data_IF_555222779709
#
_entry.id   IF_555222779709
#
_cell.length_a   1.000
_cell.length_b   1.000
_cell.length_c   1.000
_cell.angle_alpha   90.00
_cell.angle_beta   90.00
_cell.angle_gamma   90.00
#
_symmetry.space_group_name_H-M   'P 1'
#
loop_
_entity.id
_entity.type
_entity.pdbx_description
1 polymer ?
#
# COMPACT_ATOMS: atom_id res chain seq x y z
N UNK A 1 15.10 -12.49 -14.79
CA UNK A 1 14.74 -12.06 -15.59
C UNK A 1 12.82 -11.66 -15.44
N UNK A 2 13.24 -11.64 -13.67
CA UNK A 2 11.60 -11.22 -13.38
C UNK A 2 11.05 -9.85 -13.62
N UNK A 3 11.97 -8.47 -13.65
CA UNK A 3 11.72 -7.34 -13.31
C UNK A 3 10.06 -7.50 -14.83
N UNK A 4 10.73 -8.01 -16.10
CA UNK A 4 9.91 -8.15 -17.58
C UNK A 4 7.98 -8.28 -16.96
N UNK A 5 8.47 -9.45 -16.17
CA UNK A 5 6.62 -9.58 -15.94
C UNK A 5 6.04 -8.70 -15.15
N UNK A 6 6.35 -8.44 -13.59
CA UNK A 6 6.10 -7.31 -13.35
C UNK A 6 5.77 -6.11 -14.35
N UNK A 7 6.06 -5.55 -15.05
CA UNK A 7 5.91 -4.55 -16.06
C UNK A 7 5.29 -5.00 -17.16
N UNK A 8 5.54 -6.11 -17.58
CA UNK A 8 4.12 -6.37 -18.47
C UNK A 8 2.79 -6.30 -17.70
N UNK A 9 2.39 -6.84 -16.21
CA UNK A 9 1.50 -7.28 -16.09
C UNK A 9 0.83 -5.92 -15.41
N UNK A 10 1.67 -4.56 -15.41
CA UNK A 10 1.50 -3.65 -15.08
C UNK A 10 0.57 -2.67 -16.13
N UNK A 11 1.55 -2.75 -17.06
CA UNK A 11 1.40 -2.09 -18.59
C UNK A 11 -0.16 -2.52 -18.98
N UNK A 12 -0.08 -4.03 -18.82
CA UNK A 12 -1.86 -4.52 -18.71
C UNK A 12 -3.19 -4.18 -18.57
N UNK A 13 -2.58 -3.92 -16.94
CA UNK A 13 -3.59 -3.15 -16.04
C UNK A 13 -3.77 -1.67 -16.22
N UNK A 14 -2.85 -0.90 -16.15
CA UNK A 14 -2.96 0.33 -16.97
C UNK A 14 -3.89 0.51 -18.14
N UNK A 15 -3.89 -0.88 -19.02
CA UNK A 15 -4.66 -0.88 -20.28
C UNK A 15 -6.25 -1.03 -20.04
N UNK A 16 -5.96 -1.82 -19.05
CA UNK A 16 -7.63 -2.30 -19.03
C UNK A 16 -8.35 -0.97 -18.13
N UNK A 17 -7.52 -0.26 -17.42
CA UNK A 17 -8.01 0.75 -16.51
C UNK A 17 -8.81 1.79 -17.72
N UNK A 18 -7.64 1.85 -18.73
CA UNK A 18 -8.60 3.17 -19.31
C UNK A 18 -9.46 2.58 -20.09
N UNK A 19 -9.24 1.31 -20.64
CA UNK A 19 -10.49 0.51 -21.85
C UNK A 19 -11.55 1.09 -20.75
N UNK A 20 -12.02 0.66 -19.41
CA UNK A 20 -13.10 0.64 -18.56
C UNK A 20 -13.75 2.12 -18.05
N UNK A 21 -12.70 3.53 -17.96
CA UNK A 21 -12.89 4.92 -18.25
C UNK A 21 -13.67 5.31 -19.51
N UNK A 22 -13.21 4.63 -20.39
CA UNK A 22 -13.58 4.80 -22.03
C UNK A 22 -14.91 4.41 -21.56
N UNK A 23 -15.23 2.95 -21.59
CA UNK A 23 -16.54 2.97 -21.44
C UNK A 23 -17.54 3.76 -20.67
N UNK A 24 -16.70 3.59 -19.57
CA UNK A 24 -18.27 4.35 -18.61
C UNK A 24 -18.12 5.92 -18.82
N UNK A 25 -17.12 6.74 -19.59
CA UNK A 25 -17.70 7.70 -19.95
C UNK A 25 -18.48 7.76 -21.66
N UNK A 26 -18.51 6.42 -21.96
CA UNK A 26 -19.56 6.13 -23.47
C UNK A 26 -20.56 6.07 -22.85
N UNK A 27 -20.93 5.34 -21.65
CA UNK A 27 -22.15 5.20 -20.75
C UNK A 27 -22.66 6.25 -20.07
N UNK A 28 -22.05 7.35 -20.06
CA UNK A 28 -22.56 8.57 -19.13
C UNK A 28 -22.94 9.81 -20.43
N UNK A 29 -22.92 9.36 -21.72
CA UNK A 29 -23.31 10.21 -22.69
C UNK A 29 -22.29 11.21 -22.89
N UNK A 30 -20.72 11.41 -22.36
CA UNK A 30 -19.78 12.44 -22.68
C UNK A 30 -19.67 12.49 -23.99
N UNK A 31 -19.76 12.67 -24.97
CA UNK A 31 -19.54 13.41 -26.22
C UNK A 31 -17.88 12.97 -26.53
N UNK A 32 -17.42 12.13 -25.96
CA UNK A 32 -15.51 12.08 -26.36
C UNK A 32 -15.54 13.12 -27.55
N UNK A 33 -15.27 14.41 -27.62
CA UNK A 33 -14.35 14.97 -29.05
C UNK A 33 -12.97 14.10 -29.05
N UNK A 34 -13.26 14.13 -30.57
CA UNK A 34 -12.06 12.68 -31.30
C UNK A 34 -11.01 12.68 -30.98
N UNK A 35 -10.40 11.97 -30.19
CA UNK A 35 -9.31 11.73 -30.07
C UNK A 35 -8.66 10.17 -30.36
N UNK A 36 -8.75 9.75 -31.37
CA UNK A 36 -8.47 8.86 -32.17
C UNK A 36 -8.07 7.75 -31.60
N UNK A 37 -8.76 6.02 -32.46
CA UNK A 37 -8.72 4.79 -31.64
C UNK A 37 -7.43 4.85 -32.52
N UNK A 38 -6.84 3.66 -31.49
CA UNK A 38 -5.76 3.35 -31.80
C UNK A 38 -4.34 4.31 -32.13
N UNK A 39 -3.23 4.77 -31.32
CA UNK A 39 -1.84 4.52 -31.27
C UNK A 39 -0.72 4.21 -30.72
N UNK A 40 -1.52 3.21 -29.94
CA UNK A 40 -0.32 2.20 -29.37
C UNK A 40 -1.27 0.90 -29.06
N UNK A 41 -1.07 -0.55 -29.49
CA UNK A 41 -1.42 -1.64 -29.66
C UNK A 41 -1.93 -2.55 -27.98
N UNK A 42 -2.63 -1.38 -27.21
CA UNK A 42 -2.66 -2.19 -26.24
C UNK A 42 -3.63 -3.39 -25.99
N UNK A 43 -3.45 -3.87 -25.97
CA UNK A 43 -3.98 -5.17 -25.55
C UNK A 43 -3.89 -5.91 -24.29
N UNK A 44 -5.06 -5.73 -23.83
CA UNK A 44 -5.17 -5.99 -21.92
C UNK A 44 -5.66 -7.35 -21.75
N UNK A 45 -4.84 -8.10 -21.19
CA UNK A 45 -5.07 -9.56 -20.71
C UNK A 45 -6.28 -9.68 -19.76
N UNK A 46 -6.95 -10.64 -19.25
CA UNK A 46 -8.07 -10.93 -18.68
C UNK A 46 -7.40 -10.65 -17.51
N UNK A 47 -8.18 -10.32 -16.07
CA UNK A 47 -7.91 -10.11 -15.10
C UNK A 47 -6.90 -11.39 -14.03
N UNK A 48 -7.22 -12.62 -14.62
CA UNK A 48 -6.96 -13.96 -13.89
C UNK A 48 -5.78 -13.95 -14.96
N UNK A 49 -5.23 -13.89 -16.02
CA UNK A 49 -3.76 -13.70 -17.28
C UNK A 49 -2.88 -12.79 -15.97
N UNK A 50 -3.29 -11.48 -15.87
CA UNK A 50 -2.61 -10.17 -15.10
C UNK A 50 -2.21 -10.48 -13.79
N UNK A 51 -3.39 -11.44 -12.85
CA UNK A 51 -3.44 -12.05 -12.12
C UNK A 51 -2.20 -13.31 -11.66
N UNK A 52 -2.15 -14.03 -12.93
CA UNK A 52 -1.31 -15.03 -12.88
C UNK A 52 0.14 -14.64 -12.96
N UNK A 53 0.17 -13.42 -13.99
CA UNK A 53 1.60 -12.93 -14.08
C UNK A 53 2.00 -12.36 -12.72
N UNK A 54 1.40 -11.61 -12.30
CA UNK A 54 2.05 -11.02 -10.76
C UNK A 54 2.29 -12.32 -9.61
N UNK A 55 1.73 -13.07 -10.16
CA UNK A 55 2.02 -14.23 -9.05
C UNK A 55 2.96 -15.09 -9.47
N UNK A 56 3.10 -15.22 -10.48
CA UNK A 56 4.41 -15.73 -11.05
C UNK A 56 5.59 -14.87 -10.76
N UNK A 57 5.39 -13.41 -10.98
CA UNK A 57 6.76 -12.57 -10.84
C UNK A 57 7.04 -12.66 -9.18
N UNK A 58 6.31 -12.94 -8.53
CA UNK A 58 6.24 -12.51 -7.10
C UNK A 58 7.14 -13.88 -6.30
N UNK A 59 6.08 -15.13 -7.16
CA UNK A 59 6.89 -16.54 -6.97
C UNK A 59 8.31 -16.90 -7.21
N UNK A 60 8.78 -15.93 -8.43
CA UNK A 60 9.99 -15.70 -9.20
C UNK A 60 11.08 -14.61 -8.02
N UNK A 61 10.65 -14.52 -7.22
CA UNK A 61 11.58 -13.15 -5.94
C UNK A 61 11.48 -11.90 -6.54
N UNK A 62 10.17 -11.55 -7.47
CA UNK A 62 10.24 -10.20 -7.77
C UNK A 62 9.41 -9.34 -6.36
N UNK A 63 10.12 -8.55 -5.88
CA UNK A 63 9.68 -7.76 -4.80
C UNK A 63 8.66 -6.89 -5.21
N UNK A 64 8.37 -6.19 -6.55
CA UNK A 64 7.49 -5.19 -6.65
C UNK A 64 6.07 -5.73 -6.66
N UNK A 65 6.17 -7.16 -7.44
CA UNK A 65 5.20 -7.93 -7.63
C UNK A 65 4.66 -8.77 -6.08
N UNK A 66 5.47 -8.97 -5.52
CA UNK A 66 4.80 -9.32 -4.24
C UNK A 66 4.25 -8.04 -3.24
N UNK A 67 4.77 -6.97 -3.09
CA UNK A 67 4.20 -5.57 -2.69
C UNK A 67 3.18 -5.63 -3.50
N UNK A 68 2.74 -5.04 -4.73
CA UNK A 68 1.65 -4.99 -5.09
C UNK A 68 0.74 -5.82 -4.95
N UNK A 69 0.63 -7.42 -4.67
CA UNK A 69 -0.03 -8.39 -4.12
C UNK A 69 -0.70 -8.57 -3.39
N UNK A 70 0.32 -7.78 -1.90
CA UNK A 70 0.12 -7.50 -0.58
C UNK A 70 -0.92 -6.23 -0.56
N UNK A 71 -0.21 -5.30 -1.05
CA UNK A 71 -1.61 -4.31 -1.16
C UNK A 71 -2.77 -4.37 -1.62
N UNK A 72 -2.75 -5.27 -3.23
CA UNK A 72 -4.55 -5.51 -3.25
C UNK A 72 -5.09 -6.80 -2.38
N UNK A 73 -4.31 -7.38 -1.48
CA UNK A 73 -4.83 -7.94 -0.97
C UNK A 73 -5.75 -7.76 0.43
N UNK A 74 -4.90 -6.56 0.99
CA UNK A 74 -4.91 -5.58 2.13
C UNK A 74 -6.22 -5.13 1.65
N UNK A 75 -6.14 -4.06 0.67
CA UNK A 75 -7.69 -3.12 0.27
C UNK A 75 -9.03 -4.32 -0.05
N UNK A 76 -8.86 -5.59 -0.62
CA UNK A 76 -9.66 -6.60 -0.82
C UNK A 76 -10.57 -7.04 0.40
N UNK A 77 -9.18 -7.41 1.69
CA UNK A 77 -10.04 -7.79 2.73
C UNK A 77 -10.20 -6.69 3.90
N UNK A 78 -10.40 -5.44 3.65
CA UNK A 78 -10.85 -4.62 4.31
C UNK A 78 -12.08 -3.78 3.62
N UNK A 79 -12.15 -4.09 2.60
CA UNK A 79 -13.23 -4.07 1.17
C UNK A 79 -14.12 -4.43 1.72
N UNK A 80 -14.05 -5.96 1.61
CA UNK A 80 -15.09 -6.79 2.44
C UNK A 80 -15.70 -6.51 2.98
N UNK A 81 -15.25 -6.67 4.63
CA UNK A 81 -15.37 -6.06 5.75
C UNK A 81 -16.42 -5.12 5.80
N UNK A 82 -16.35 -3.86 4.73
CA UNK A 82 -16.86 -2.97 4.62
C UNK A 82 -18.19 -3.36 3.88
N UNK A 83 -18.16 -4.30 3.02
CA UNK A 83 -19.14 -4.69 1.84
C UNK A 83 -20.27 -5.34 2.97
N UNK A 84 -19.78 -6.23 3.50
CA UNK A 84 -20.64 -7.03 4.23
C UNK A 84 -21.26 -7.08 5.67
N UNK A 85 -20.51 -5.43 5.70
CA UNK A 85 -21.31 -4.73 7.62
C UNK A 85 -22.87 -4.54 7.11
N UNK A 86 -23.75 -4.42 7.73
CA UNK A 86 -24.98 -4.31 8.18
C UNK A 86 -24.62 -2.96 7.83
N UNK A 87 -26.01 -2.15 7.41
CA UNK A 87 -25.85 -0.77 7.38
C UNK A 87 -26.64 -0.22 8.41
N UNK A 88 -25.47 0.71 8.69
CA UNK A 88 -26.07 1.71 9.85
C UNK A 88 -24.99 0.77 11.25
N UNK A 89 -24.15 -0.44 11.01
CA UNK A 89 -23.04 -0.79 11.83
C UNK A 89 -21.96 -0.37 11.23
N UNK A 90 -20.88 -0.71 12.64
CA UNK A 90 -20.10 -0.11 12.56
C UNK A 90 -19.40 -1.62 11.88
N UNK A 91 -18.58 -1.54 10.66
CA UNK A 91 -17.84 -2.91 10.00
C UNK A 91 -16.14 -3.43 10.67
N UNK A 92 -16.59 -4.48 10.77
CA UNK A 92 -15.37 -5.63 11.58
C UNK A 92 -15.25 -6.75 10.54
N UNK A 93 -13.88 -6.82 11.12
CA UNK A 93 -13.48 -8.30 9.83
C UNK A 93 -13.84 -9.16 10.59
N UNK A 94 -14.16 -10.31 9.98
CA UNK A 94 -14.53 -11.84 10.30
C UNK A 94 -13.10 -12.07 11.14
N UNK A 95 -12.98 -13.46 11.77
CA UNK A 95 -11.84 -14.26 12.39
C UNK A 95 -11.08 -14.64 11.01
N UNK A 96 -11.64 -14.95 9.80
CA UNK A 96 -10.67 -15.40 9.01
C UNK A 96 -10.25 -14.29 8.34
N UNK A 97 -11.08 -12.83 7.76
CA UNK A 97 -9.98 -11.93 7.99
C UNK A 97 -9.10 -11.65 8.50
N UNK A 98 -9.39 -11.23 10.33
CA UNK A 98 -8.37 -10.92 10.87
C UNK A 98 -7.29 -11.46 11.01
N UNK A 99 -7.33 -12.65 10.83
CA UNK A 99 -5.88 -14.13 10.68
C UNK A 99 -5.38 -13.75 9.16
N UNK A 100 -6.19 -13.15 8.20
CA UNK A 100 -5.35 -12.60 7.03
C UNK A 100 -4.62 -11.61 7.07
N UNK A 101 -5.14 -10.78 7.88
CA UNK A 101 -4.46 -9.38 8.01
C UNK A 101 -3.54 -9.28 8.77
N UNK A 102 -3.56 -10.37 10.11
CA UNK A 102 -2.19 -10.36 10.63
C UNK A 102 -0.90 -11.15 9.79
N UNK A 103 -1.22 -11.78 8.60
CA UNK A 103 -0.28 -12.49 8.01
C UNK A 103 0.36 -11.19 6.85
N UNK A 104 -1.29 -10.29 6.35
CA UNK A 104 -0.51 -8.97 5.31
C UNK A 104 0.53 -8.19 5.86
N UNK A 105 0.02 -7.58 8.11
CA UNK A 105 0.93 -7.17 8.61
C UNK A 105 2.49 -7.53 8.42
N UNK A 106 2.21 -8.60 8.73
CA UNK A 106 3.71 -9.62 8.76
C UNK A 106 4.79 -9.31 7.54
N UNK A 107 3.63 -9.65 6.78
CA UNK A 107 4.72 -9.92 5.05
C UNK A 107 5.13 -8.12 4.72
N UNK A 108 4.44 -7.14 4.78
CA UNK A 108 4.68 -5.71 4.57
C UNK A 108 5.50 -4.88 5.64
N UNK A 109 5.41 -6.08 6.83
CA UNK A 109 6.78 -5.45 7.74
C UNK A 109 7.68 -5.94 7.49
N UNK A 110 8.12 -6.86 6.79
CA UNK A 110 9.49 -8.09 6.62
C UNK A 110 9.42 -6.77 5.39
N UNK A 111 9.52 -6.53 3.99
CA UNK A 111 9.16 -5.63 3.13
C UNK A 111 9.71 -4.19 3.79
N UNK A 112 8.92 -3.48 4.77
CA UNK A 112 9.08 -2.30 4.97
C UNK A 112 10.36 -2.22 5.85
N UNK A 113 10.79 -3.07 6.92
CA UNK A 113 11.99 -2.84 7.57
C UNK A 113 13.13 -3.82 6.52
N UNK A 114 13.13 -3.91 4.65
CA UNK A 114 13.99 -3.72 3.81
C UNK A 114 14.47 -2.58 3.34
N UNK A 115 13.41 -1.71 3.40
CA UNK A 115 13.48 -0.42 3.00
C UNK A 115 12.62 -0.16 1.69
N UNK A 116 11.51 -1.09 1.54
CA UNK A 116 10.56 -0.99 0.77
C UNK A 116 9.58 0.25 0.80
N UNK A 117 9.70 1.30 0.32
CA UNK A 117 8.73 2.67 0.55
C UNK A 117 7.36 2.04 0.90
N UNK A 118 7.40 1.73 -0.44
CA UNK A 118 5.50 1.40 -0.60
C UNK A 118 4.56 0.66 0.07
N UNK A 119 5.65 -0.36 0.46
CA UNK A 119 5.09 -1.78 1.70
C UNK A 119 5.09 -0.62 3.06
N UNK A 120 5.60 0.04 3.24
CA UNK A 120 5.82 0.88 4.60
C UNK A 120 4.49 1.95 4.47
N UNK A 121 4.03 2.59 3.51
CA UNK A 121 2.96 3.61 3.48
C UNK A 121 1.53 2.73 3.43
N UNK A 122 1.67 1.56 2.70
CA UNK A 122 0.48 -0.01 2.51
C UNK A 122 0.29 -0.52 3.65
N UNK A 123 1.57 -0.80 4.80
CA UNK A 123 1.67 -1.02 6.12
C UNK A 123 0.91 -0.04 6.86
N UNK A 124 1.67 0.84 7.04
CA UNK A 124 0.73 2.59 7.99
C UNK A 124 -0.64 2.56 7.84
N UNK A 125 -1.24 2.44 6.47
CA UNK A 125 -2.92 2.39 5.88
C UNK A 125 -3.42 1.41 6.80
N UNK A 126 -2.97 0.37 6.76
CA UNK A 126 -3.59 -0.90 7.57
C UNK A 126 -3.53 -0.73 8.89
N UNK A 127 -2.57 -0.99 9.64
CA UNK A 127 -2.42 -0.84 10.65
C UNK A 127 -3.28 0.51 11.11
N UNK A 128 -3.65 1.28 11.21
CA UNK A 128 -4.40 2.51 11.49
C UNK A 128 -5.84 2.29 11.20
N UNK A 129 -6.18 1.16 10.37
CA UNK A 129 -7.90 1.03 10.16
C UNK A 129 -8.40 0.87 11.55
N UNK A 130 -9.68 1.41 11.55
CA UNK A 130 -10.36 1.02 12.52
C UNK A 130 -11.23 -0.14 12.47
N UNK A 131 -11.09 -0.96 11.75
CA UNK A 131 -11.41 -2.17 11.32
C UNK A 131 -10.69 -3.09 12.10
N UNK A 132 -9.10 -3.14 12.70
CA UNK A 132 -8.81 -3.78 13.71
C UNK A 132 -9.55 -3.81 15.37
N UNK A 133 -8.86 -5.00 15.64
CA UNK A 133 -10.47 -5.19 17.29
C UNK A 133 -9.63 -4.05 17.85
N UNK A 134 -8.19 -4.23 18.17
CA UNK A 134 -7.29 -3.52 19.01
C UNK A 134 -6.47 -2.96 18.34
N UNK A 135 -6.22 -1.81 17.36
CA UNK A 135 -5.08 -1.37 16.99
C UNK A 135 -4.16 -0.74 18.35
N UNK A 136 -2.46 -1.02 17.65
CA UNK A 136 -1.35 -0.43 18.95
C UNK A 136 -1.51 0.84 18.37
N UNK A 137 -2.35 2.25 19.13
CA UNK A 137 -2.28 3.28 18.49
C UNK A 137 -0.09 4.00 18.35
N UNK A 138 -0.10 3.66 19.33
CA UNK A 138 1.71 4.04 19.16
C UNK A 138 2.22 3.33 17.71
N UNK A 139 2.05 2.24 17.62
CA UNK A 139 2.44 1.17 16.91
C UNK A 139 1.91 1.92 15.26
N UNK A 140 0.49 2.35 15.51
CA UNK A 140 0.47 3.04 14.09
C UNK A 140 0.61 4.12 14.07
N UNK A 141 0.99 5.42 14.50
CA UNK A 141 1.28 6.43 14.48
C UNK A 141 2.75 6.23 14.20
N UNK A 142 3.45 5.51 14.81
CA UNK A 142 4.76 5.04 14.39
C UNK A 142 5.18 4.90 12.92
N UNK A 143 4.54 4.08 12.61
CA UNK A 143 4.66 3.75 10.60
C UNK A 143 3.76 4.64 9.98
N UNK A 144 2.82 5.69 10.42
CA UNK A 144 2.48 7.14 9.90
C UNK A 144 3.56 7.77 9.25
N UNK A 145 4.38 8.07 10.98
CA UNK A 145 5.50 9.26 10.44
C UNK A 145 6.45 8.70 10.15
N UNK A 146 6.88 7.43 9.88
CA UNK A 146 7.98 6.67 9.10
C UNK A 146 7.24 6.66 7.44
N UNK A 147 6.00 6.97 7.14
CA UNK A 147 5.72 6.99 5.69
C UNK A 147 5.84 8.36 5.13
N UNK A 148 5.51 9.31 6.22
CA UNK A 148 5.67 10.69 6.12
C UNK A 148 7.17 11.14 5.40
N UNK A 149 8.18 10.49 6.43
CA UNK A 149 9.65 11.20 5.87
C UNK A 149 10.06 10.93 4.85
N UNK A 150 10.81 11.71 4.03
CA UNK A 150 11.09 12.07 2.40
C UNK A 150 12.35 10.59 2.24
N UNK A 151 12.99 9.92 1.42
CA UNK A 151 13.46 8.88 1.14
C UNK A 151 14.84 9.30 0.95
N UNK A 152 14.88 10.57 0.49
CA UNK A 152 16.19 11.27 0.51
C UNK A 152 17.19 11.43 1.40
N UNK A 153 16.41 11.67 2.79
CA UNK A 153 16.75 12.50 3.67
C UNK A 153 17.22 11.43 4.65
N UNK A 154 18.59 11.14 5.52
CA UNK A 154 18.95 10.23 6.81
C UNK A 154 17.85 11.48 7.67
N UNK A 155 17.35 11.25 8.73
CA UNK A 155 16.49 12.23 9.57
C UNK A 155 17.27 12.35 10.41
N UNK A 156 17.18 13.59 10.73
CA UNK A 156 18.12 14.23 11.54
C UNK A 156 17.08 14.05 13.12
N UNK A 157 18.16 13.05 13.61
CA UNK A 157 17.63 12.36 15.10
C UNK A 157 16.95 13.47 16.06
N UNK A 158 17.81 14.69 15.97
CA UNK A 158 17.36 15.93 16.96
C UNK A 158 16.11 16.76 16.31
N UNK A 159 15.76 16.70 15.14
CA UNK A 159 14.86 17.70 14.62
C UNK A 159 13.31 16.95 14.55
N UNK A 160 12.36 17.80 14.85
CA UNK A 160 10.85 17.07 14.31
C UNK A 160 10.88 16.53 13.20
N UNK A 161 10.08 15.21 13.36
CA UNK A 161 9.80 14.74 12.04
C UNK A 161 8.61 15.37 11.05
N UNK A 162 8.57 14.86 10.11
CA UNK A 162 7.39 15.70 8.99
C UNK A 162 6.55 14.91 9.90
N UNK A 163 5.41 16.15 9.69
CA UNK A 163 4.32 15.82 10.06
C UNK A 163 4.06 15.18 11.74
N UNK A 164 4.85 15.48 12.45
CA UNK A 164 5.21 14.96 13.79
C UNK A 164 3.79 15.05 14.33
N UNK A 165 3.58 16.52 14.82
CA UNK A 165 2.13 17.01 16.01
C UNK A 165 0.90 16.75 15.27
N UNK A 166 0.81 17.08 14.15
CA UNK A 166 -0.20 16.00 13.54
C UNK A 166 -0.63 14.96 13.86
N UNK A 167 0.77 13.99 13.25
CA UNK A 167 0.24 12.57 13.56
C UNK A 167 0.09 12.02 15.32
N UNK A 168 0.76 12.37 16.12
CA UNK A 168 0.64 12.69 17.57
C UNK A 168 -0.21 13.38 18.45
N UNK A 169 -0.52 14.09 17.76
CA UNK A 169 -1.49 15.16 18.77
C UNK A 169 -2.93 14.01 19.57
N UNK A 170 -3.16 12.95 18.63
CA UNK A 170 -4.16 12.49 19.48
C UNK A 170 -3.95 11.65 20.66
N UNK A 171 -2.22 11.11 20.65
CA UNK A 171 -1.90 10.65 21.90
C UNK A 171 -1.39 10.89 22.87
N UNK A 172 -2.30 10.13 23.88
CA UNK A 172 -1.01 11.14 25.36
C UNK A 172 0.66 11.16 25.20
N UNK A 173 0.75 12.11 25.75
CA UNK A 173 2.46 12.47 25.43
C UNK A 173 3.62 11.66 25.57
N UNK A 174 2.97 10.18 27.13
CA UNK A 174 3.80 9.35 26.93
C UNK A 174 4.06 8.40 25.68
N UNK A 175 3.01 8.42 24.99
CA UNK A 175 3.18 7.39 23.59
C UNK A 175 3.50 8.30 22.29
N UNK A 176 3.15 9.37 22.61
CA UNK A 176 3.94 10.21 21.55
C UNK A 176 5.37 10.13 20.99
N UNK A 177 5.82 10.12 22.46
CA UNK A 177 7.33 10.16 22.47
C UNK A 177 7.97 8.61 22.23
N UNK A 178 6.83 7.52 22.48
CA UNK A 178 7.40 6.56 22.41
C UNK A 178 6.90 5.59 20.42
N UNK A 179 5.69 6.55 20.30
CA UNK A 179 5.67 6.49 19.10
C UNK A 179 6.94 7.41 18.04
N UNK A 180 7.17 8.41 17.80
CA UNK A 180 8.26 9.05 17.88
C UNK A 180 9.99 8.39 17.54
N UNK A 181 10.18 8.03 18.79
CA UNK A 181 11.16 7.21 18.94
C UNK A 181 11.17 5.33 18.04
N UNK A 182 9.87 4.95 17.71
CA UNK A 182 9.71 3.65 16.89
C UNK A 182 9.76 4.19 15.59
N UNK A 183 9.11 5.20 15.30
CA UNK A 183 9.26 5.69 13.54
C UNK A 183 11.21 6.26 13.06
N UNK A 184 11.31 6.53 14.18
CA UNK A 184 12.76 7.56 14.19
C UNK A 184 13.73 5.58 13.38
N UNK A 185 13.72 4.40 14.50
CA UNK A 185 14.17 3.49 14.11
C UNK A 185 13.61 2.97 12.79
N UNK A 186 12.43 2.52 12.85
CA UNK A 186 11.82 2.54 11.60
C UNK A 186 12.51 3.12 9.99
N UNK A 187 12.41 4.43 10.23
CA UNK A 187 12.88 5.18 8.88
C UNK A 187 14.65 4.73 9.06
N UNK A 188 15.38 4.50 10.30
CA UNK A 188 16.80 4.23 10.33
C UNK A 188 16.82 2.96 9.36
N UNK A 189 15.69 1.65 9.27
CA UNK A 189 15.92 0.61 8.67
C UNK A 189 15.56 1.31 6.66
N UNK A 190 14.88 1.91 6.79
CA UNK A 190 14.05 2.54 5.33
C UNK A 190 15.51 2.95 4.62
N UNK A 191 15.76 3.94 5.16
CA UNK A 191 16.85 4.95 4.78
C UNK A 191 18.46 4.62 4.44
N UNK A 192 18.99 3.60 5.69
CA UNK A 192 20.60 2.70 5.59
C UNK A 192 20.41 2.10 4.38
N UNK A 193 19.63 1.42 4.01
CA UNK A 193 19.77 0.71 2.71
C UNK A 193 20.08 1.65 1.40
N UNK A 194 19.65 2.73 1.29
CA UNK A 194 19.79 3.69 -0.16
C UNK A 194 20.99 4.22 0.11
N UNK A 195 21.66 4.80 1.04
CA UNK A 195 22.99 5.73 1.34
C UNK A 195 24.11 4.50 0.72
N UNK A 196 24.22 3.14 -0.02
CA UNK A 196 25.07 2.83 -0.54
C UNK A 196 24.72 1.77 -1.78
N UNK A 197 24.41 2.32 -2.88
CA UNK A 197 24.32 2.55 -4.26
C UNK A 197 24.55 3.31 -5.31
N UNK A 198 26.24 3.60 -5.30
CA UNK A 198 26.48 4.46 -6.66
C UNK A 198 27.43 3.79 -7.14
#
# INVERSE_FOLDING_TARGET
MPQRLFDAAIQQLACRERQQEQAAQIARGVVATAMQPGRDGCTAGTPLQIEAMLRTAAAQGDTDAKRYLLAQRAAQVMQRAVAEAPAGTQARLSSADEREVDALVKDLELLALSGDRDAIETLAQVVESPLLHAPDPVYAAAWRLASRQPPTRTPDLAAPLEAEDEIVESLPPQQQQQARSLAVELFGYCCRAHGGAG
#
